data_IF_392990296671
#
_entry.id   IF_392990296671
#
_cell.length_a   1.000
_cell.length_b   1.000
_cell.length_c   1.000
_cell.angle_alpha   90.00
_cell.angle_beta   90.00
_cell.angle_gamma   90.00
#
_symmetry.space_group_name_H-M   'P 1'
#
loop_
_entity.id
_entity.type
_entity.pdbx_description
1 polymer ?
#
# COMPACT_ATOMS: atom_id res chain seq x y z
N UNK A 1 -24.38 -18.73 -13.16
CA UNK A 1 -23.58 -18.94 -12.03
C UNK A 1 -25.38 -18.37 -11.02
N UNK A 2 -25.76 -18.97 -10.06
CA UNK A 2 -26.87 -19.01 -9.27
C UNK A 2 -26.86 -17.54 -8.76
N UNK A 3 -28.35 -16.80 -9.05
CA UNK A 3 -28.06 -15.20 -8.66
C UNK A 3 -28.21 -15.02 -7.41
N UNK A 4 -28.74 -16.19 -6.55
CA UNK A 4 -28.30 -16.23 -5.22
C UNK A 4 -27.14 -16.28 -4.32
N UNK A 5 -26.03 -16.77 -5.15
CA UNK A 5 -25.02 -17.20 -4.88
C UNK A 5 -23.88 -15.37 -4.89
N UNK A 6 -24.35 -14.84 -6.04
CA UNK A 6 -23.62 -13.44 -6.45
C UNK A 6 -24.41 -12.74 -5.49
N UNK A 7 -25.37 -12.72 -5.16
CA UNK A 7 -26.11 -11.57 -3.93
C UNK A 7 -25.33 -11.83 -2.47
N UNK A 8 -24.96 -12.97 -2.38
CA UNK A 8 -24.14 -13.21 -1.12
C UNK A 8 -22.68 -12.63 -1.40
N UNK A 9 -22.17 -13.00 -2.10
CA UNK A 9 -20.68 -12.54 -2.62
C UNK A 9 -20.43 -10.90 -2.64
N UNK A 10 -21.74 -10.33 -3.48
CA UNK A 10 -21.76 -9.01 -3.27
C UNK A 10 -22.13 -7.88 -2.17
N UNK A 11 -22.78 -8.43 -1.20
CA UNK A 11 -23.03 -8.17 0.51
C UNK A 11 -21.89 -8.71 1.28
N UNK A 12 -21.21 -9.58 0.65
CA UNK A 12 -19.29 -9.68 1.79
C UNK A 12 -18.88 -8.82 1.24
N UNK A 13 -19.12 -8.48 0.19
CA UNK A 13 -17.32 -7.62 -0.35
C UNK A 13 -18.15 -6.00 0.26
N UNK A 14 -19.51 -5.57 0.15
CA UNK A 14 -19.58 -4.61 0.88
C UNK A 14 -19.38 -4.44 2.27
N UNK A 15 -19.70 -5.37 3.12
CA UNK A 15 -19.25 -5.50 4.17
C UNK A 15 -17.85 -5.33 4.54
N UNK A 16 -16.66 -5.95 3.73
CA UNK A 16 -15.58 -5.64 4.24
C UNK A 16 -15.19 -4.16 3.48
N UNK A 17 -16.00 -3.78 2.27
CA UNK A 17 -15.42 -2.33 2.21
C UNK A 17 -16.14 -1.34 3.05
N UNK A 18 -16.90 -1.38 3.68
CA UNK A 18 -17.19 -0.33 4.99
C UNK A 18 -16.50 -0.74 6.15
N UNK A 19 -16.00 -1.80 6.41
CA UNK A 19 -15.04 -1.86 7.30
C UNK A 19 -13.76 -1.62 7.14
N UNK A 20 -12.88 -1.64 5.49
CA UNK A 20 -12.16 -0.60 5.24
C UNK A 20 -12.06 0.79 5.35
N UNK A 21 -13.36 0.89 4.63
CA UNK A 21 -13.61 2.70 5.01
C UNK A 21 -13.36 2.97 6.41
N UNK A 22 -13.78 2.30 7.35
CA UNK A 22 -14.06 2.66 8.72
C UNK A 22 -12.51 2.80 9.48
N UNK A 23 -11.41 1.57 9.08
CA UNK A 23 -10.50 1.67 9.61
C UNK A 23 -9.49 2.40 8.89
N UNK A 24 -9.60 3.48 7.72
CA UNK A 24 -8.68 4.43 6.67
C UNK A 24 -9.51 5.58 7.42
N UNK A 25 -10.32 5.72 7.89
CA UNK A 25 -11.06 7.10 8.71
C UNK A 25 -10.18 7.20 10.22
N UNK A 26 -10.54 6.04 10.71
CA UNK A 26 -9.61 6.22 11.86
C UNK A 26 -8.40 6.33 11.97
N UNK A 27 -7.73 5.65 10.77
CA UNK A 27 -5.92 5.92 10.70
C UNK A 27 -6.26 7.82 10.65
N UNK A 28 -7.00 8.10 9.22
CA UNK A 28 -6.41 9.44 8.76
C UNK A 28 -6.64 10.01 10.26
N UNK A 29 -7.28 10.39 11.34
CA UNK A 29 -7.98 10.77 12.71
C UNK A 29 -6.44 10.49 13.42
N UNK A 30 -6.16 9.36 13.55
CA UNK A 30 -5.00 9.32 14.26
C UNK A 30 -3.82 10.27 13.58
N UNK A 31 -3.73 9.95 12.37
CA UNK A 31 -2.49 11.12 11.64
C UNK A 31 -2.60 12.34 11.95
N UNK A 32 -4.40 13.15 12.23
CA UNK A 32 -4.46 14.71 12.57
C UNK A 32 -4.23 15.10 13.93
N UNK A 33 -4.96 13.88 14.85
CA UNK A 33 -4.27 14.14 16.49
C UNK A 33 -2.40 14.04 16.85
N UNK A 34 -2.09 12.92 15.91
CA UNK A 34 -0.70 13.36 16.06
C UNK A 34 0.29 14.44 15.00
N UNK A 35 -0.50 14.85 14.39
CA UNK A 35 0.02 16.53 13.92
C UNK A 35 -0.53 17.24 14.96
N UNK A 36 -1.43 17.26 15.36
CA UNK A 36 -2.23 18.56 16.29
C UNK A 36 -0.84 18.11 17.71
N UNK A 37 -0.99 17.08 18.30
CA UNK A 37 0.01 17.32 19.16
C UNK A 37 1.27 17.25 19.14
N UNK A 38 1.81 17.79 18.21
CA UNK A 38 3.26 18.15 17.49
C UNK A 38 3.51 19.10 17.56
N UNK A 39 2.49 19.60 17.08
CA UNK A 39 2.54 21.46 16.97
C UNK A 39 2.40 21.88 18.21
N UNK A 40 1.21 21.74 19.51
CA UNK A 40 1.06 21.91 20.66
C UNK A 40 2.31 21.91 21.39
N UNK A 41 3.45 20.80 21.04
CA UNK A 41 4.34 20.61 21.59
C UNK A 41 5.32 21.27 20.81
N UNK A 42 5.58 22.01 19.47
CA UNK A 42 6.53 22.94 18.80
C UNK A 42 5.96 24.29 19.69
N UNK A 43 4.55 24.66 20.19
CA UNK A 43 4.06 25.92 20.96
C UNK A 43 4.77 26.10 22.23
N UNK A 44 4.94 24.66 22.84
CA UNK A 44 5.17 24.91 24.09
C UNK A 44 6.74 25.22 24.13
N UNK A 45 7.02 24.69 23.17
CA UNK A 45 8.95 25.13 23.27
C UNK A 45 9.37 26.35 22.92
N UNK A 46 8.10 27.43 21.76
CA UNK A 46 8.72 28.05 21.92
C UNK A 46 7.85 29.34 22.73
N UNK A 47 7.09 28.81 23.27
CA UNK A 47 6.63 29.38 24.59
C UNK A 47 7.39 29.62 25.99
N UNK A 48 9.18 27.97 25.67
CA UNK A 48 9.61 28.38 26.82
C UNK A 48 10.80 29.26 26.32
N UNK A 49 11.39 29.42 25.13
CA UNK A 49 12.35 30.48 25.06
C UNK A 49 11.70 32.23 25.20
N UNK A 50 10.40 32.19 25.05
CA UNK A 50 9.89 33.46 25.48
C UNK A 50 9.74 34.14 27.06
N UNK A 51 10.18 35.16 27.46
CA UNK A 51 9.99 35.78 28.78
C UNK A 51 8.63 35.51 29.51
N UNK A 52 8.88 34.64 30.20
CA UNK A 52 7.83 34.89 31.53
C UNK A 52 6.81 35.61 31.91
N UNK A 53 7.39 36.82 32.15
CA UNK A 53 6.39 37.52 32.60
C UNK A 53 6.05 38.47 31.54
N UNK A 54 5.82 38.41 29.96
CA UNK A 54 5.10 38.25 28.89
C UNK A 54 3.63 37.89 28.32
N UNK A 55 2.73 38.93 28.33
CA UNK A 55 1.24 38.13 27.96
C UNK A 55 1.58 37.87 26.16
N UNK A 56 1.21 36.81 25.70
CA UNK A 56 1.34 36.30 24.43
C UNK A 56 0.32 35.91 23.79
N UNK A 57 0.07 36.42 22.61
CA UNK A 57 -1.04 36.14 21.62
C UNK A 57 -1.19 34.61 21.10
N UNK A 58 -2.28 34.01 21.31
CA UNK A 58 -2.57 33.11 20.94
C UNK A 58 -4.05 33.33 19.87
N UNK A 59 -3.79 32.38 18.82
CA UNK A 59 -4.87 32.48 17.93
C UNK A 59 -6.10 31.10 18.44
N UNK A 60 -7.36 31.45 18.24
CA UNK A 60 -8.62 30.59 18.49
C UNK A 60 -9.47 30.17 17.84
N UNK A 61 -10.07 29.71 16.98
CA UNK A 61 -10.62 30.03 15.59
C UNK A 61 -10.05 30.90 14.35
N UNK A 62 -10.48 32.59 14.57
CA UNK A 62 -10.47 32.85 13.35
C UNK A 62 -10.04 34.56 14.81
N UNK A 63 -9.80 34.45 15.53
CA UNK A 63 -9.49 35.49 16.63
C UNK A 63 -8.41 35.50 17.45
N UNK A 64 -8.01 36.73 18.04
CA UNK A 64 -6.20 36.81 18.38
C UNK A 64 -6.72 37.39 19.79
N UNK A 65 -6.44 36.23 21.20
CA UNK A 65 -6.62 37.11 22.58
C UNK A 65 -5.24 37.06 23.03
N UNK A 66 -4.95 37.65 23.89
CA UNK A 66 -3.69 38.03 24.43
C UNK A 66 -3.80 37.10 26.29
N UNK A 67 -2.99 36.14 26.26
CA UNK A 67 -2.88 35.23 27.36
C UNK A 67 -1.82 35.29 28.33
N UNK A 68 -1.48 35.01 29.34
CA UNK A 68 -0.35 34.68 30.37
C UNK A 68 0.40 33.65 29.99
N UNK A 69 1.38 33.98 29.95
CA UNK A 69 2.40 33.05 29.22
C UNK A 69 2.16 31.58 30.00
N UNK A 70 2.57 31.92 31.33
CA UNK A 70 2.08 30.37 31.93
C UNK A 70 1.23 29.81 32.08
N UNK A 71 -0.11 30.71 32.04
CA UNK A 71 -1.60 29.94 32.14
C UNK A 71 -1.77 29.13 30.77
N UNK A 72 -0.96 29.66 30.10
CA UNK A 72 -1.48 29.05 27.88
C UNK A 72 -0.53 28.35 27.76
N UNK A 73 0.61 28.27 28.73
CA UNK A 73 1.37 27.09 29.01
C UNK A 73 1.00 25.52 29.23
N UNK A 74 0.62 26.12 30.18
CA UNK A 74 -0.48 24.87 31.28
C UNK A 74 -1.44 24.37 30.51
N UNK A 75 -2.72 25.07 29.90
CA UNK A 75 -3.14 24.97 29.12
C UNK A 75 -2.90 24.20 27.72
N UNK A 76 -1.68 24.07 26.93
CA UNK A 76 -1.43 23.58 25.97
C UNK A 76 -0.83 21.90 26.58
N UNK A 77 0.04 22.50 27.24
CA UNK A 77 0.04 21.00 28.25
C UNK A 77 -0.61 19.70 28.59
N UNK A 78 -2.00 20.09 29.19
CA UNK A 78 -2.92 19.82 29.60
C UNK A 78 -3.31 18.83 27.89
N UNK A 79 -3.91 19.70 26.92
CA UNK A 79 -4.26 19.31 25.60
C UNK A 79 -3.10 18.16 24.53
N UNK A 80 -1.87 18.28 25.24
CA UNK A 80 -1.21 17.16 24.88
C UNK A 80 -1.32 15.56 24.99
N UNK A 81 -1.94 15.88 26.56
CA UNK A 81 -1.99 15.14 27.56
C UNK A 81 -3.45 14.18 26.93
N UNK A 82 -4.06 14.79 26.47
CA UNK A 82 -5.78 14.76 26.00
C UNK A 82 -5.26 13.97 24.72
N UNK A 83 -4.13 14.52 24.25
CA UNK A 83 -3.90 13.99 22.22
C UNK A 83 -3.23 12.76 22.92
N UNK A 84 -2.52 12.53 23.83
CA UNK A 84 -1.64 11.30 24.47
C UNK A 84 -2.49 10.20 24.40
N UNK A 85 -3.86 10.10 25.19
CA UNK A 85 -5.01 9.47 25.58
C UNK A 85 -5.84 9.17 24.44
N UNK A 86 -5.91 10.08 23.54
CA UNK A 86 -6.86 9.79 22.34
C UNK A 86 -6.06 9.14 20.98
N UNK A 87 -4.85 9.52 21.01
CA UNK A 87 -4.38 8.44 19.95
C UNK A 87 -3.89 7.33 20.59
N UNK A 88 -3.92 6.98 21.90
CA UNK A 88 -3.36 5.47 22.97
C UNK A 88 -5.20 4.67 22.49
N UNK A 89 -6.25 5.30 22.94
CA UNK A 89 -7.76 4.60 22.06
C UNK A 89 -7.60 4.05 21.21
N UNK A 90 -7.87 4.86 20.14
CA UNK A 90 -7.49 5.14 18.77
C UNK A 90 -6.34 4.12 18.44
N UNK A 91 -5.66 3.94 18.55
CA UNK A 91 -4.53 2.74 18.27
C UNK A 91 -4.97 1.43 18.87
N UNK A 92 -6.12 1.36 19.89
CA UNK A 92 -6.59 0.23 20.59
C UNK A 92 -7.71 -0.47 19.91
N UNK A 93 -8.44 0.34 19.33
CA UNK A 93 -9.55 0.68 18.33
C UNK A 93 -9.34 0.01 16.76
N UNK A 94 -8.39 0.79 16.05
CA UNK A 94 -7.91 0.81 15.16
C UNK A 94 -7.25 -0.77 14.80
N UNK A 95 -6.59 -1.13 15.84
CA UNK A 95 -6.50 -2.68 16.00
C UNK A 95 -7.35 -3.62 16.05
N UNK A 96 -8.21 -3.46 16.59
CA UNK A 96 -9.59 -4.84 16.57
C UNK A 96 -10.41 -4.25 15.58
N UNK A 97 -10.42 -3.35 14.67
CA UNK A 97 -10.97 -2.73 13.45
C UNK A 97 -10.62 -3.43 12.52
N UNK A 98 -8.98 -3.62 12.74
CA UNK A 98 -7.76 -4.43 11.59
C UNK A 98 -7.82 -5.86 11.67
N UNK A 99 -7.95 -6.27 13.09
CA UNK A 99 -8.02 -7.70 12.85
C UNK A 99 -9.38 -8.17 12.60
N UNK A 100 -10.61 -7.51 12.80
CA UNK A 100 -12.34 -7.74 12.16
C UNK A 100 -12.01 -7.49 10.24
N UNK A 101 -11.50 -6.50 10.01
CA UNK A 101 -11.12 -6.90 8.38
C UNK A 101 -10.49 -7.69 8.08
N UNK A 102 -9.41 -8.45 8.94
CA UNK A 102 -8.59 -9.34 8.23
C UNK A 102 -9.15 -10.94 8.55
N UNK A 103 -9.81 -10.99 9.45
CA UNK A 103 -11.40 -11.58 9.51
C UNK A 103 -12.14 -12.03 8.55
N UNK A 104 -13.05 -11.07 8.01
CA UNK A 104 -13.58 -10.78 6.87
C UNK A 104 -13.02 -10.95 5.38
N UNK A 105 -11.67 -10.60 5.53
CA UNK A 105 -10.67 -11.23 4.13
C UNK A 105 -10.48 -12.62 3.81
N UNK A 106 -10.36 -12.88 5.31
CA UNK A 106 -10.09 -14.49 5.66
C UNK A 106 -11.65 -15.69 5.30
N UNK A 107 -12.44 -14.79 5.43
CA UNK A 107 -13.72 -16.01 5.40
C UNK A 107 -13.89 -15.39 3.67
N UNK A 108 -13.92 -14.55 3.19
CA UNK A 108 -13.81 -13.92 1.46
C UNK A 108 -12.95 -15.21 0.94
N UNK A 109 -11.83 -15.67 1.03
CA UNK A 109 -10.72 -16.23 0.99
C UNK A 109 -11.30 -17.87 0.73
N UNK A 110 -12.20 -18.35 1.97
CA UNK A 110 -12.81 -19.28 2.12
C UNK A 110 -14.14 -19.51 1.20
N UNK A 111 -14.54 -18.00 1.28
CA UNK A 111 -15.92 -18.50 0.34
C UNK A 111 -14.88 -18.61 -1.73
N UNK A 112 -14.76 -17.82 -1.90
CA UNK A 112 -13.98 -17.77 -2.87
C UNK A 112 -12.89 -19.21 -3.57
N UNK A 113 -12.50 -19.57 -2.58
CA UNK A 113 -12.38 -21.52 -2.81
C UNK A 113 -12.90 -21.91 -2.62
N UNK A 114 -14.65 -22.20 -2.09
CA UNK A 114 -15.29 -23.10 -1.94
C UNK A 114 -16.44 -22.68 -3.20
N UNK A 115 -16.58 -21.45 -4.11
CA UNK A 115 -17.10 -21.50 -5.12
C UNK A 115 -16.51 -21.07 -6.35
N UNK A 116 -15.06 -22.08 -6.32
CA UNK A 116 -14.20 -21.72 -7.29
C UNK A 116 -14.19 -20.60 -7.92
N UNK A 117 -14.40 -19.47 -6.85
CA UNK A 117 -13.55 -17.82 -7.59
C UNK A 117 -12.26 -17.27 -7.69
N UNK A 118 -11.64 -18.54 -7.51
CA UNK A 118 -10.10 -18.25 -7.74
C UNK A 118 -9.75 -17.74 -8.94
N UNK A 119 -10.62 -17.59 -9.99
CA UNK A 119 -9.88 -16.87 -11.17
C UNK A 119 -9.90 -14.82 -10.93
N UNK A 120 -10.29 -14.39 -9.72
CA UNK A 120 -10.46 -12.89 -9.48
C UNK A 120 -8.64 -12.91 -8.83
N UNK A 121 -8.54 -13.18 -8.43
CA UNK A 121 -6.91 -13.70 -7.63
C UNK A 121 -5.90 -14.57 -8.31
N UNK A 122 -6.31 -15.08 -9.40
CA UNK A 122 -5.29 -15.41 -10.29
C UNK A 122 -4.95 -15.37 -11.52
N UNK A 123 -5.81 -14.58 -11.77
CA UNK A 123 -6.23 -14.12 -13.73
C UNK A 123 -6.46 -12.68 -13.25
N UNK A 124 -6.31 -12.07 -15.12
CA UNK A 124 -6.17 -10.47 -15.21
C UNK A 124 -7.58 -9.89 -14.94
N UNK A 125 -7.86 -9.27 -14.10
CA UNK A 125 -9.48 -8.51 -13.99
C UNK A 125 -9.18 -7.30 -13.95
N UNK A 126 -10.48 -6.18 -14.80
CA UNK A 126 -10.53 -5.43 -14.08
C UNK A 126 -11.21 -4.95 -12.60
N UNK A 127 -10.11 -3.56 -11.83
CA UNK A 127 -11.17 -3.03 -11.24
C UNK A 127 -11.52 -1.34 -11.27
N UNK A 128 -11.85 -1.28 -10.80
CA UNK A 128 -12.42 0.47 -10.56
C UNK A 128 -11.92 1.55 -9.70
N UNK A 129 -10.92 2.09 -10.09
CA UNK A 129 -10.21 3.19 -9.20
C UNK A 129 -10.83 4.36 -8.72
N UNK A 130 -11.16 4.88 -8.02
CA UNK A 130 -12.29 5.66 -7.59
C UNK A 130 -11.53 7.16 -6.51
N UNK A 131 -10.57 6.90 -6.33
CA UNK A 131 -9.63 8.05 -6.73
C UNK A 131 -9.18 8.50 -7.92
N UNK A 132 -9.20 7.78 -9.24
CA UNK A 132 -8.83 8.59 -10.40
C UNK A 132 -10.19 8.43 -11.26
N UNK A 133 -11.02 7.95 -10.96
CA UNK A 133 -12.42 8.10 -11.77
C UNK A 133 -12.39 6.79 -13.09
N UNK A 134 -11.18 5.92 -12.89
CA UNK A 134 -10.78 4.93 -13.73
C UNK A 134 -10.66 3.46 -13.69
N UNK A 135 -10.97 2.71 -14.79
CA UNK A 135 -10.93 1.23 -14.70
C UNK A 135 -9.56 0.91 -14.66
N UNK A 136 -8.95 0.61 -13.53
CA UNK A 136 -7.68 -0.20 -14.15
C UNK A 136 -7.53 -1.69 -13.96
N UNK A 137 -6.59 -2.01 -14.84
CA UNK A 137 -6.73 -3.18 -15.51
C UNK A 137 -5.54 -4.13 -14.17
N UNK A 138 -5.59 -5.38 -14.01
CA UNK A 138 -5.36 -5.94 -12.39
C UNK A 138 -4.89 -7.08 -13.13
N UNK A 139 -3.17 -7.51 -12.90
CA UNK A 139 -2.75 -8.90 -13.86
C UNK A 139 -2.08 -9.61 -12.49
N UNK A 140 -2.74 -10.00 -11.74
CA UNK A 140 -1.87 -10.70 -10.08
C UNK A 140 -1.54 -11.75 -10.66
N UNK A 141 -0.89 -12.33 -11.72
CA UNK A 141 -0.21 -13.74 -12.02
C UNK A 141 1.44 -13.08 -12.87
N UNK A 142 1.20 -11.89 -12.49
CA UNK A 142 2.86 -11.08 -12.70
C UNK A 142 3.68 -11.71 -11.97
N UNK A 143 3.25 -11.60 -10.61
CA UNK A 143 4.00 -12.18 -9.54
C UNK A 143 4.59 -13.74 -9.82
N UNK A 144 4.35 -14.05 -10.55
CA UNK A 144 4.57 -15.58 -10.65
C UNK A 144 5.63 -15.70 -11.92
N UNK A 145 6.07 -14.43 -12.63
CA UNK A 145 7.62 -14.09 -13.22
C UNK A 145 8.61 -14.02 -12.36
N UNK A 146 9.54 -15.51 -12.99
CA UNK A 146 11.19 -15.63 -12.28
C UNK A 146 11.65 -14.29 -12.74
N UNK A 147 11.41 -12.93 -11.92
CA UNK A 147 12.19 -12.01 -11.48
C UNK A 147 13.51 -12.21 -10.94
N UNK A 148 14.55 -12.13 -11.68
CA UNK A 148 16.16 -12.21 -11.03
C UNK A 148 17.22 -10.93 -10.27
N UNK A 149 15.92 -10.18 -10.91
CA UNK A 149 16.33 -8.85 -10.34
C UNK A 149 17.79 -7.88 -11.02
N UNK A 150 17.73 -6.95 -11.48
CA UNK A 150 19.05 -6.49 -12.01
C UNK A 150 19.65 -5.67 -10.74
N UNK A 151 21.08 -6.89 -10.56
CA UNK A 151 22.21 -6.03 -9.49
C UNK A 151 22.82 -5.37 -10.54
N UNK A 152 22.89 -4.17 -10.64
CA UNK A 152 23.59 -3.56 -10.75
C UNK A 152 25.23 -3.35 -10.27
N UNK A 153 25.87 -4.27 -10.84
CA UNK A 153 27.13 -4.29 -10.72
C UNK A 153 28.11 -3.24 -10.90
N UNK A 154 28.75 -2.43 -10.24
CA UNK A 154 29.72 -0.94 -10.64
C UNK A 154 30.89 -1.31 -11.47
N UNK A 155 30.88 -0.39 -12.58
CA UNK A 155 31.76 -0.22 -13.22
C UNK A 155 31.92 -1.06 -14.37
N UNK A 156 31.65 -0.85 -15.63
CA UNK A 156 31.88 -1.03 -17.15
C UNK A 156 33.21 -0.85 -17.31
N UNK A 157 34.03 -2.27 -17.47
CA UNK A 157 34.51 -2.12 -18.71
C UNK A 157 34.44 -2.33 -20.28
N UNK A 158 34.48 -2.24 -21.12
CA UNK A 158 34.04 -2.82 -22.28
C UNK A 158 34.85 -4.07 -22.84
N UNK A 159 33.82 -5.64 -22.33
CA UNK A 159 34.49 -6.71 -22.78
C UNK A 159 34.38 -7.00 -24.20
N UNK A 160 35.07 -6.81 -25.31
CA UNK A 160 35.06 -7.18 -26.51
C UNK A 160 34.31 -8.65 -26.58
N UNK A 161 33.32 -8.24 -27.35
CA UNK A 161 32.48 -9.62 -27.83
C UNK A 161 32.96 -10.25 -28.69
N UNK A 162 34.08 -11.30 -28.13
CA UNK A 162 34.50 -12.24 -29.45
C UNK A 162 33.73 -13.48 -29.15
N UNK A 163 32.89 -14.27 -29.66
CA UNK A 163 32.48 -15.38 -29.71
C UNK A 163 30.87 -15.64 -28.84
N UNK A 164 29.63 -15.99 -30.03
CA UNK A 164 28.90 -16.21 -29.34
C UNK A 164 28.36 -17.64 -28.76
N UNK A 165 29.76 -18.09 -28.48
CA UNK A 165 29.67 -19.27 -28.08
C UNK A 165 30.21 -19.58 -26.81
N UNK A 166 30.45 -18.68 -25.75
CA UNK A 166 30.54 -18.72 -24.28
C UNK A 166 28.76 -18.27 -23.72
N UNK A 167 28.88 -19.89 -22.96
CA UNK A 167 28.10 -19.88 -22.13
C UNK A 167 27.48 -19.00 -21.18
N UNK A 168 26.33 -18.25 -21.99
CA UNK A 168 25.31 -17.68 -20.94
C UNK A 168 24.60 -18.84 -20.84
N UNK A 169 25.04 -19.71 -19.78
CA UNK A 169 23.81 -20.55 -18.70
C UNK A 169 23.05 -19.95 -18.05
N UNK A 170 22.54 -18.33 -18.22
CA UNK A 170 21.73 -18.14 -17.36
C UNK A 170 20.47 -17.41 -18.46
N UNK A 171 20.60 -17.02 -19.43
CA UNK A 171 20.13 -16.66 -20.38
C UNK A 171 18.64 -17.69 -21.38
N UNK A 172 17.79 -17.93 -20.40
CA UNK A 172 16.91 -18.62 -21.13
C UNK A 172 16.58 -18.60 -22.39
N UNK A 173 16.47 -17.50 -23.01
CA UNK A 173 15.91 -16.44 -24.19
C UNK A 173 16.79 -17.27 -25.47
N UNK A 174 18.05 -18.31 -25.68
CA UNK A 174 19.28 -18.45 -26.09
C UNK A 174 18.11 -19.45 -27.33
N UNK A 175 18.85 -19.61 -28.31
CA UNK A 175 18.45 -21.02 -29.21
C UNK A 175 18.93 -21.79 -28.67
N UNK A 176 18.35 -23.16 -28.76
CA UNK A 176 17.88 -24.71 -28.13
C UNK A 176 17.98 -24.72 -26.34
N UNK A 177 17.61 -23.33 -25.80
CA UNK A 177 17.38 -23.52 -24.35
C UNK A 177 16.16 -23.53 -23.80
N UNK A 178 15.83 -23.72 -22.69
CA UNK A 178 14.65 -24.07 -21.82
C UNK A 178 14.01 -22.77 -21.22
N UNK A 179 12.68 -22.64 -21.80
CA UNK A 179 11.99 -21.14 -21.80
C UNK A 179 11.27 -21.37 -19.99
N UNK A 180 11.22 -20.33 -19.25
CA UNK A 180 10.38 -20.44 -18.14
C UNK A 180 9.07 -21.46 -17.67
N UNK A 181 8.41 -21.23 -19.34
CA UNK A 181 7.23 -22.21 -19.56
C UNK A 181 7.83 -23.94 -19.54
N UNK A 182 8.80 -23.67 -19.56
CA UNK A 182 9.35 -25.39 -20.20
C UNK A 182 9.19 -25.52 -21.19
N UNK A 183 9.00 -24.35 -22.42
CA UNK A 183 9.04 -24.79 -23.86
C UNK A 183 10.86 -24.47 -24.30
N UNK A 184 10.98 -25.33 -25.00
CA UNK A 184 12.33 -24.90 -25.45
C UNK A 184 12.71 -23.99 -27.26
N UNK A 185 13.17 -23.06 -27.19
CA UNK A 185 13.54 -22.40 -28.25
C UNK A 185 13.84 -23.12 -29.45
N UNK A 186 13.14 -22.70 -30.65
CA UNK A 186 14.20 -23.19 -31.76
C UNK A 186 15.26 -22.85 -31.83
N UNK A 187 15.99 -23.74 -32.87
CA UNK A 187 17.72 -23.39 -32.83
C UNK A 187 17.84 -22.17 -33.97
N UNK A 188 17.27 -21.04 -33.82
CA UNK A 188 16.80 -19.81 -35.19
C UNK A 188 18.51 -18.82 -34.92
N UNK A 189 18.39 -18.29 -36.38
CA UNK A 189 20.13 -17.74 -36.95
C UNK A 189 20.02 -16.46 -36.94
N UNK A 190 18.77 -16.04 -36.73
CA UNK A 190 18.47 -14.73 -36.69
C UNK A 190 17.58 -14.34 -35.80
N UNK A 191 16.98 -12.81 -36.25
CA UNK A 191 15.74 -12.76 -35.14
C UNK A 191 14.41 -13.35 -35.19
N UNK A 192 14.05 -13.78 -33.61
CA UNK A 192 13.28 -14.64 -33.46
C UNK A 192 12.24 -14.01 -32.59
N UNK A 193 10.84 -14.41 -32.67
CA UNK A 193 9.87 -13.90 -32.30
C UNK A 193 9.08 -14.97 -30.89
N UNK A 194 8.83 -14.65 -30.15
CA UNK A 194 8.51 -15.79 -29.28
C UNK A 194 7.13 -15.25 -28.84
N UNK A 195 6.01 -16.14 -28.25
CA UNK A 195 5.18 -15.89 -27.58
C UNK A 195 5.44 -16.04 -25.89
N UNK A 196 5.07 -14.70 -25.27
CA UNK A 196 5.52 -14.19 -23.66
C UNK A 196 4.91 -14.93 -22.92
N UNK A 197 5.45 -15.68 -21.99
CA UNK A 197 5.41 -16.90 -21.45
C UNK A 197 4.76 -16.43 -20.11
N UNK A 198 4.51 -15.19 -20.08
CA UNK A 198 3.53 -14.59 -18.99
C UNK A 198 3.24 -13.39 -19.29
N UNK A 199 2.26 -13.56 -20.05
CA UNK A 199 1.41 -12.43 -20.76
C UNK A 199 0.74 -11.43 -19.79
N UNK A 200 0.47 -10.21 -19.95
CA UNK A 200 0.23 -9.37 -18.91
C UNK A 200 -1.76 -9.51 -18.89
N UNK A 201 -2.19 -10.12 -19.78
CA UNK A 201 -3.70 -10.11 -20.53
C UNK A 201 -3.92 -11.89 -20.94
N UNK A 202 -4.60 -12.52 -20.47
CA UNK A 202 -5.11 -13.68 -21.42
C UNK A 202 -5.52 -12.90 -22.70
N UNK A 203 -5.46 -13.40 -24.03
CA UNK A 203 -6.17 -13.41 -24.99
C UNK A 203 -7.61 -14.66 -25.03
#
# INVERSE_FOLDING_TARGET
MDLSVQNKVIKHLEEIEEAGEMVLAKQQECIVYDRNRQKSREAVRKLMQLDSENKQWACLSDQFFLFPSVGLRKAIEEDIKVYDSEIQKLNHQLKEDINWLHELEASVNLLFTQFQMTNLLTSGHRRYNPLLDEWIIVSPHRIQRPWGGQMESDNHKPTEVTDVSVKCTKNPLLPGSVRASGLITPNYQSVYTFHNDFPALRV
#
